data_IF_434809557484
#
_entry.id   IF_434809557484
#
_cell.length_a   1.000
_cell.length_b   1.000
_cell.length_c   1.000
_cell.angle_alpha   90.00
_cell.angle_beta   90.00
_cell.angle_gamma   90.00
#
_symmetry.space_group_name_H-M   'P 1'
#
loop_
_entity.id
_entity.type
_entity.pdbx_description
1 polymer ?
#
# COMPACT_ATOMS: atom_id res chain seq x y z
N UNK A 1 36.22 12.14 -7.65
CA UNK A 1 35.01 12.61 -7.92
C UNK A 1 34.26 12.76 -9.00
N UNK A 2 35.25 12.06 -9.66
CA UNK A 2 34.36 11.66 -11.45
C UNK A 2 33.70 10.20 -10.97
N UNK A 3 34.45 9.65 -10.18
CA UNK A 3 34.02 7.83 -9.85
C UNK A 3 32.04 8.03 -9.73
N UNK A 4 32.18 8.97 -8.39
CA UNK A 4 30.55 9.00 -8.03
C UNK A 4 29.33 9.37 -8.66
N UNK A 5 29.95 9.95 -9.58
CA UNK A 5 29.16 10.89 -10.82
C UNK A 5 28.96 9.25 -11.73
N UNK A 6 29.74 8.27 -12.11
CA UNK A 6 29.31 7.72 -13.16
C UNK A 6 28.87 6.13 -11.92
N UNK A 7 29.10 6.11 -10.58
CA UNK A 7 28.03 5.19 -10.24
C UNK A 7 26.62 5.63 -9.63
N UNK A 8 26.46 6.64 -9.24
CA UNK A 8 24.90 7.62 -9.52
C UNK A 8 24.24 6.86 -11.05
N UNK A 9 25.08 7.67 -11.75
CA UNK A 9 24.41 7.19 -13.48
C UNK A 9 24.43 5.79 -13.60
N UNK A 10 25.22 5.01 -13.31
CA UNK A 10 24.93 3.04 -13.10
C UNK A 10 23.79 2.90 -12.68
N UNK A 11 23.77 3.59 -11.23
CA UNK A 11 22.73 3.33 -10.40
C UNK A 11 21.33 3.73 -11.14
N UNK A 12 21.21 4.99 -11.80
CA UNK A 12 20.00 5.73 -12.20
C UNK A 12 19.73 4.74 -13.30
N UNK A 13 20.70 4.27 -14.27
CA UNK A 13 20.25 3.34 -15.64
C UNK A 13 19.87 1.86 -15.14
N UNK A 14 20.62 1.21 -14.10
CA UNK A 14 20.30 -0.28 -13.37
C UNK A 14 18.07 0.34 -12.96
N UNK A 15 18.34 1.09 -12.24
CA UNK A 15 16.86 1.58 -12.09
C UNK A 15 15.51 1.63 -12.87
N UNK A 16 15.91 2.36 -14.01
CA UNK A 16 15.46 2.01 -15.24
C UNK A 16 14.97 0.66 -15.64
N UNK A 17 15.99 0.04 -15.92
CA UNK A 17 16.33 -1.22 -16.55
C UNK A 17 15.92 -2.49 -15.69
N UNK A 18 15.54 -2.27 -14.36
CA UNK A 18 15.35 -3.39 -13.57
C UNK A 18 13.67 -3.56 -13.19
N UNK A 19 12.89 -3.11 -14.26
CA UNK A 19 11.58 -3.61 -14.56
C UNK A 19 10.40 -2.57 -13.97
N UNK A 20 9.84 -1.76 -14.98
CA UNK A 20 7.87 -1.49 -14.64
C UNK A 20 7.72 -2.63 -13.45
N UNK A 21 7.58 -2.59 -12.29
CA UNK A 21 7.70 -3.82 -11.31
C UNK A 21 6.35 -4.63 -11.85
N UNK A 22 5.97 -5.59 -11.36
CA UNK A 22 5.53 -6.95 -11.69
C UNK A 22 4.35 -6.64 -12.24
N UNK A 23 3.60 -5.67 -12.29
CA UNK A 23 2.32 -5.39 -12.61
C UNK A 23 2.61 -4.23 -14.19
N UNK A 24 4.24 -4.54 -14.54
CA UNK A 24 3.88 -3.56 -16.19
C UNK A 24 3.44 -2.53 -15.83
N UNK A 25 2.80 -1.86 -14.92
CA UNK A 25 2.73 -0.24 -15.23
C UNK A 25 3.56 0.97 -15.72
N UNK A 26 3.27 1.29 -16.11
CA UNK A 26 3.89 2.87 -16.72
C UNK A 26 3.98 3.88 -15.95
N UNK A 27 5.29 4.87 -15.68
CA UNK A 27 5.67 5.68 -14.62
C UNK A 27 4.42 6.79 -14.44
N UNK A 28 3.27 6.97 -15.45
CA UNK A 28 2.44 8.16 -14.41
C UNK A 28 1.25 7.25 -14.02
N UNK A 29 1.15 6.10 -14.12
CA UNK A 29 0.14 4.87 -13.41
C UNK A 29 1.06 4.82 -12.09
N UNK A 30 1.71 4.59 -11.83
CA UNK A 30 2.40 4.09 -10.52
C UNK A 30 2.41 5.54 -10.11
N UNK A 31 3.08 6.97 -10.06
CA UNK A 31 2.96 7.86 -9.74
C UNK A 31 1.25 8.16 -9.31
N UNK A 32 -0.07 8.07 -9.70
CA UNK A 32 -0.97 8.14 -9.74
C UNK A 32 -1.61 7.49 -8.50
N UNK A 33 -1.33 6.37 -8.28
CA UNK A 33 -1.40 4.73 -7.38
C UNK A 33 -0.50 5.56 -5.96
N UNK A 34 0.47 6.14 -6.11
CA UNK A 34 1.43 6.67 -5.21
C UNK A 34 0.92 7.66 -4.28
N UNK A 35 -0.08 8.57 -5.22
CA UNK A 35 -0.67 9.78 -4.62
C UNK A 35 -1.59 9.79 -4.20
N UNK A 36 -2.28 8.63 -4.92
CA UNK A 36 -3.69 8.19 -4.25
C UNK A 36 -3.95 7.44 -2.41
N UNK A 37 -2.78 6.60 -2.55
CA UNK A 37 -2.39 5.86 -1.62
C UNK A 37 -1.83 7.19 -0.54
N UNK A 38 -1.01 7.78 -0.60
CA UNK A 38 -1.11 8.74 0.41
C UNK A 38 -1.96 9.65 0.89
N UNK A 39 -3.01 10.14 -0.01
CA UNK A 39 -4.54 10.83 0.56
C UNK A 39 -5.25 9.07 0.95
N UNK A 40 -5.28 8.54 0.61
CA UNK A 40 -6.55 7.80 1.51
C UNK A 40 -5.33 6.88 2.78
N UNK A 41 -4.21 7.16 2.93
CA UNK A 41 -3.59 7.34 4.53
C UNK A 41 -3.89 7.92 5.33
N UNK A 42 -4.44 9.43 4.52
CA UNK A 42 -4.49 10.70 5.41
C UNK A 42 -6.06 10.86 5.97
N UNK A 43 -6.52 9.72 4.52
CA UNK A 43 -8.58 9.78 5.28
C UNK A 43 -9.14 8.88 6.34
N UNK A 44 -8.41 7.90 6.34
CA UNK A 44 -7.93 6.43 6.87
C UNK A 44 -8.58 7.28 8.64
N UNK A 45 -7.28 7.56 9.02
CA UNK A 45 -7.40 7.67 10.12
C UNK A 45 -8.25 8.43 11.30
N UNK A 46 -8.93 9.43 10.22
CA UNK A 46 -9.87 10.57 10.63
C UNK A 46 -11.17 9.39 10.90
N UNK A 47 -11.17 8.42 9.63
CA UNK A 47 -12.52 7.69 9.70
C UNK A 47 -12.24 6.86 10.61
N UNK A 48 -11.24 6.33 11.18
CA UNK A 48 -10.73 5.21 12.15
C UNK A 48 -10.66 5.64 14.10
N UNK A 49 -10.79 6.99 13.64
CA UNK A 49 -11.01 7.60 15.11
C UNK A 49 -12.57 7.66 15.55
N UNK A 50 -13.29 8.73 14.57
CA UNK A 50 -14.63 8.30 14.32
C UNK A 50 -15.53 7.08 15.17
N UNK A 51 -14.54 6.24 14.64
CA UNK A 51 -15.31 5.04 14.09
C UNK A 51 -14.99 4.22 15.86
N UNK A 52 -13.61 4.57 16.17
CA UNK A 52 -13.60 3.68 17.68
C UNK A 52 -14.28 4.15 18.72
N UNK A 53 -14.25 5.75 19.11
CA UNK A 53 -14.86 6.56 19.60
C UNK A 53 -16.16 6.35 19.63
N UNK A 54 -17.12 5.78 18.70
CA UNK A 54 -18.40 5.55 18.77
C UNK A 54 -18.67 4.24 19.07
N UNK A 55 -17.89 3.03 19.10
CA UNK A 55 -18.51 1.88 19.52
C UNK A 55 -18.12 1.30 19.90
N UNK A 56 -16.51 0.90 20.49
CA UNK A 56 -16.21 -0.49 21.64
C UNK A 56 -15.40 -0.61 22.46
N UNK A 57 -14.40 1.00 22.90
CA UNK A 57 -13.21 1.27 23.35
C UNK A 57 -12.05 1.03 22.82
N UNK A 58 -11.04 1.12 22.67
CA UNK A 58 -9.55 1.50 21.75
C UNK A 58 -9.10 -0.07 21.48
N UNK A 59 -8.91 -0.93 22.65
CA UNK A 59 -8.52 -2.04 22.09
C UNK A 59 -9.09 -2.49 21.16
N UNK A 60 -10.35 -2.79 21.46
CA UNK A 60 -11.38 -3.49 20.33
C UNK A 60 -11.14 -2.99 19.08
N UNK A 61 -10.76 -2.00 18.75
CA UNK A 61 -10.58 -0.91 17.46
C UNK A 61 -9.70 -1.67 17.26
N UNK A 62 -8.50 -1.54 17.82
CA UNK A 62 -7.14 -1.90 17.00
C UNK A 62 -6.99 -3.31 16.51
N UNK A 63 -7.89 -4.24 17.33
CA UNK A 63 -7.96 -5.77 16.58
C UNK A 63 -8.85 -5.80 15.63
N UNK A 64 -10.42 -4.93 15.90
CA UNK A 64 -10.80 -5.16 14.09
C UNK A 64 -10.01 -4.72 13.06
N UNK A 65 -9.09 -3.55 13.10
CA UNK A 65 -8.67 -3.44 12.10
C UNK A 65 -7.16 -4.20 12.18
N UNK A 66 -6.67 -4.65 13.12
CA UNK A 66 -5.18 -5.35 12.76
C UNK A 66 -5.78 -6.85 12.04
N UNK A 67 -6.85 -7.01 11.93
CA UNK A 67 -8.01 -8.27 11.25
C UNK A 67 -7.99 -7.80 10.16
N UNK A 68 -8.49 -6.45 10.08
CA UNK A 68 -8.78 -5.92 8.71
C UNK A 68 -7.47 -5.77 7.48
N UNK A 69 -6.32 -5.08 8.25
CA UNK A 69 -5.29 -5.33 7.63
C UNK A 69 -4.13 -6.50 7.07
N UNK A 70 -4.78 -7.72 7.87
CA UNK A 70 -4.38 -9.02 7.82
C UNK A 70 -4.92 -9.68 6.37
N UNK A 71 -5.85 -9.37 6.53
CA UNK A 71 -6.65 -9.59 5.32
C UNK A 71 -6.55 -8.96 4.21
N UNK A 72 -6.05 -7.78 3.98
CA UNK A 72 -5.67 -6.73 2.95
C UNK A 72 -4.28 -7.69 2.58
N UNK A 73 -3.13 -7.80 3.18
CA UNK A 73 -2.14 -8.19 3.28
C UNK A 73 -1.99 -9.55 2.69
N UNK A 74 -2.84 -10.95 2.89
CA UNK A 74 -3.44 -11.67 2.15
C UNK A 74 -3.82 -11.53 0.79
N UNK A 75 -5.08 -10.64 0.78
CA UNK A 75 -5.23 -10.30 -0.38
C UNK A 75 -3.96 -10.05 -1.47
N UNK A 76 -3.29 -9.03 -1.06
CA UNK A 76 -1.75 -8.61 -1.93
C UNK A 76 -0.88 -9.63 -2.13
N UNK A 77 -0.53 -10.71 -1.05
CA UNK A 77 0.18 -11.83 -1.38
C UNK A 77 -0.75 -12.50 -2.69
N UNK A 78 -1.59 -12.87 -2.31
CA UNK A 78 -2.36 -14.04 -3.43
C UNK A 78 -2.37 -13.14 -5.19
N UNK A 79 -2.26 -11.86 -5.22
CA UNK A 79 -2.33 -11.02 -5.80
C UNK A 79 -1.01 -10.90 -7.00
N UNK A 80 -0.13 -10.46 -5.78
CA UNK A 80 1.70 -11.15 -6.27
C UNK A 80 1.91 -11.79 -6.84
N UNK A 81 1.51 -13.51 -6.78
CA UNK A 81 1.77 -14.49 -7.21
C UNK A 81 1.18 -14.45 -8.77
N UNK A 82 2.47 -15.34 -9.34
CA UNK A 82 2.78 -14.81 -11.01
C UNK A 82 1.52 -15.75 -11.41
N UNK A 83 0.69 -16.40 -11.10
CA UNK A 83 -0.65 -17.24 -11.40
C UNK A 83 -1.76 -15.93 -11.51
N UNK A 84 -1.81 -15.27 -10.74
CA UNK A 84 -2.98 -14.25 -10.49
C UNK A 84 -2.53 -13.14 -11.50
N UNK A 85 -1.38 -12.92 -11.45
CA UNK A 85 -1.10 -11.75 -12.75
C UNK A 85 -0.81 -11.87 -13.84
N UNK A 86 -1.43 -13.61 -14.78
CA UNK A 86 -1.23 -13.88 -15.47
C UNK A 86 -2.79 -14.22 -15.82
N UNK A 87 -3.55 -14.31 -14.92
CA UNK A 87 -5.48 -13.98 -15.34
C UNK A 87 -5.79 -12.32 -15.82
N UNK A 88 -4.58 -11.69 -15.57
CA UNK A 88 -4.94 -9.70 -15.55
C UNK A 88 -5.73 -9.76 -14.47
N UNK A 89 -6.15 -10.26 -13.88
CA UNK A 89 -6.77 -9.69 -12.11
C UNK A 89 -5.50 -9.41 -11.41
N UNK A 90 -4.75 -9.06 -11.76
CA UNK A 90 -3.07 -8.66 -10.93
C UNK A 90 -3.73 -7.05 -10.39
N UNK A 91 -3.77 -6.40 -11.47
CA UNK A 91 -4.40 -4.80 -11.00
C UNK A 91 -5.45 -4.58 -9.88
N UNK A 92 -6.67 -5.14 -10.70
CA UNK A 92 -7.54 -5.39 -9.55
C UNK A 92 -7.66 -5.44 -8.48
N UNK A 93 -7.11 -6.41 -8.01
CA UNK A 93 -6.91 -7.04 -6.83
C UNK A 93 -5.07 -6.38 -5.89
N UNK A 94 -4.88 -5.84 -6.34
CA UNK A 94 -3.82 -4.65 -6.22
C UNK A 94 -4.36 -3.32 -5.43
N UNK A 95 -5.07 -3.01 -6.75
CA UNK A 95 -5.82 -1.95 -6.12
C UNK A 95 -6.89 -2.14 -4.46
N UNK A 96 -7.83 -3.14 -5.03
CA UNK A 96 -8.21 -3.91 -3.75
C UNK A 96 -7.39 -3.92 -2.50
N UNK A 97 -6.40 -4.71 -2.64
CA UNK A 97 -5.42 -4.90 -1.30
C UNK A 97 -4.93 -3.59 -0.64
N UNK A 98 -4.72 -2.75 -1.24
CA UNK A 98 -4.16 -0.94 -0.99
C UNK A 98 -5.44 -0.71 -0.55
N UNK A 99 -6.53 -0.76 -0.77
CA UNK A 99 -7.56 0.23 -0.08
C UNK A 99 -7.57 -0.59 1.63
N UNK A 100 -7.98 -1.97 1.14
CA UNK A 100 -8.08 -2.66 2.36
C UNK A 100 -6.72 -2.22 3.28
N UNK A 101 -5.74 -2.16 3.08
CA UNK A 101 -4.11 -2.39 3.91
C UNK A 101 -4.46 -0.90 3.99
N UNK A 102 -4.81 0.28 3.47
CA UNK A 102 -5.05 1.87 4.11
C UNK A 102 -5.62 1.80 4.84
N UNK A 103 -7.54 1.10 5.19
CA UNK A 103 -8.42 1.15 6.01
C UNK A 103 -7.69 0.86 7.64
N UNK A 104 -6.72 -0.86 7.34
CA UNK A 104 -6.32 -1.45 8.30
C UNK A 104 -4.97 -0.22 9.27
N UNK A 105 -4.50 0.32 8.43
CA UNK A 105 -2.85 1.23 9.18
C UNK A 105 -3.45 2.27 9.80
N UNK A 106 -4.59 2.84 8.76
CA UNK A 106 -4.72 4.42 9.26
C UNK A 106 -5.35 4.24 10.62
N UNK A 107 -6.62 2.94 10.81
CA UNK A 107 -7.10 2.98 12.09
C UNK A 107 -5.99 2.76 13.34
N UNK A 108 -4.94 1.75 13.06
CA UNK A 108 -4.42 1.20 14.39
C UNK A 108 -3.17 2.65 14.48
N UNK A 109 -2.96 3.66 13.57
CA UNK A 109 -2.16 4.89 13.70
C UNK A 109 -3.09 5.88 14.62
N UNK A 110 -4.29 6.23 14.09
CA UNK A 110 -5.32 6.78 15.16
C UNK A 110 -5.60 6.79 16.41
N UNK A 111 -6.00 5.02 16.61
CA UNK A 111 -6.02 4.51 17.80
C UNK A 111 -4.66 4.49 18.40
N UNK A 112 -3.37 4.40 18.39
CA UNK A 112 -1.98 4.20 19.06
C UNK A 112 -1.68 5.63 19.27
N UNK A 113 -1.61 6.69 18.45
CA UNK A 113 -1.03 7.86 18.75
C UNK A 113 -1.82 9.05 19.96
N UNK A 114 -3.50 8.47 20.13
CA UNK A 114 -3.81 9.09 21.12
C UNK A 114 -3.96 8.50 22.63
#
# INVERSE_FOLDING_TARGET
MAALGLFQIIFNDLGWRLGRGALGMGHRTATALTVFFSMWCYFTPIFGAIMADQYLGRFKAIIYFAIVYMVGLLVLVLTSLPIALQSGAGLGGFIAAILIIGVGTGGIKANVSL
#
